data_IF_231176742006
#
_entry.id   IF_231176742006
#
_cell.length_a   1.000
_cell.length_b   1.000
_cell.length_c   1.000
_cell.angle_alpha   90.00
_cell.angle_beta   90.00
_cell.angle_gamma   90.00
#
_symmetry.space_group_name_H-M   'P 1'
#
loop_
_entity.id
_entity.type
_entity.pdbx_description
1 polymer ?
#
# COMPACT_ATOMS: atom_id res chain seq x y z
N UNK A 1 -27.29 -14.13 39.17
CA UNK A 1 -26.46 -14.32 38.05
C UNK A 1 -27.20 -15.01 36.93
N UNK A 2 -27.49 -13.99 35.77
CA UNK A 2 -28.42 -14.21 34.92
C UNK A 2 -27.63 -14.75 33.72
N UNK A 3 -27.10 -15.98 33.47
CA UNK A 3 -26.65 -16.31 32.16
C UNK A 3 -27.71 -15.76 30.82
N UNK A 4 -27.29 -14.68 30.31
CA UNK A 4 -27.79 -14.01 29.54
C UNK A 4 -27.07 -14.45 28.20
N UNK A 5 -28.32 -15.17 27.25
CA UNK A 5 -27.60 -15.99 25.70
C UNK A 5 -27.07 -14.67 25.11
N UNK A 6 -25.69 -14.80 24.86
CA UNK A 6 -25.13 -14.00 23.89
C UNK A 6 -25.57 -14.44 22.05
N UNK A 7 -26.29 -13.37 22.04
CA UNK A 7 -26.87 -12.73 20.43
C UNK A 7 -26.13 -13.59 19.98
N UNK A 8 -25.86 -14.44 18.97
CA UNK A 8 -25.09 -14.63 17.77
C UNK A 8 -25.48 -14.12 16.36
N UNK A 9 -24.82 -13.35 15.68
CA UNK A 9 -24.68 -12.80 14.82
C UNK A 9 -23.99 -14.07 13.48
N UNK A 10 -24.35 -14.96 13.28
CA UNK A 10 -23.49 -15.53 11.99
C UNK A 10 -23.84 -15.02 10.60
N UNK A 11 -24.68 -14.20 9.99
CA UNK A 11 -24.98 -13.68 8.82
C UNK A 11 -23.47 -12.29 8.64
N UNK A 12 -23.23 -11.66 10.22
CA UNK A 12 -22.00 -10.57 9.95
C UNK A 12 -21.36 -11.58 9.89
N UNK A 13 -20.75 -12.35 10.40
CA UNK A 13 -19.68 -13.20 10.36
C UNK A 13 -19.16 -14.05 8.96
N UNK A 14 -19.92 -14.41 8.24
CA UNK A 14 -19.81 -14.47 6.49
C UNK A 14 -20.04 -13.65 5.95
N UNK A 15 -20.47 -12.47 5.53
CA UNK A 15 -20.19 -10.86 5.18
C UNK A 15 -18.31 -10.98 5.48
N UNK A 16 -18.13 -10.43 6.69
CA UNK A 16 -16.72 -10.31 7.12
C UNK A 16 -15.73 -11.18 6.31
N UNK A 17 -16.08 -12.82 6.17
CA UNK A 17 -15.17 -13.62 5.40
C UNK A 17 -15.60 -13.58 4.08
N UNK A 18 -16.65 -13.32 3.25
CA UNK A 18 -16.47 -12.97 1.54
C UNK A 18 -15.98 -11.72 1.85
N UNK A 19 -16.23 -10.44 2.30
CA UNK A 19 -14.96 -9.42 2.19
C UNK A 19 -13.35 -9.61 2.49
N UNK A 20 -13.13 -10.24 3.72
CA UNK A 20 -11.99 -11.17 3.51
C UNK A 20 -11.03 -11.60 2.10
N UNK A 21 -12.02 -12.52 1.62
CA UNK A 21 -11.74 -13.03 0.34
C UNK A 21 -11.49 -12.04 -0.55
N UNK A 22 -12.52 -11.37 -1.19
CA UNK A 22 -12.65 -10.61 -2.27
C UNK A 22 -11.28 -9.41 -1.75
N UNK A 23 -10.73 -9.55 -0.72
CA UNK A 23 -9.67 -8.19 -0.73
C UNK A 23 -8.59 -9.09 -0.73
N UNK A 24 -8.34 -10.18 -0.07
CA UNK A 24 -7.34 -11.17 -0.46
C UNK A 24 -6.92 -11.60 -1.83
N UNK A 25 -7.68 -11.78 -2.95
CA UNK A 25 -8.06 -11.96 -4.39
C UNK A 25 -6.99 -11.04 -4.87
N UNK A 26 -7.89 -9.79 -4.37
CA UNK A 26 -7.02 -8.13 -5.09
C UNK A 26 -5.65 -8.28 -5.06
N UNK A 27 -5.40 -7.96 -3.43
CA UNK A 27 -4.12 -8.12 -3.24
C UNK A 27 -2.87 -9.03 -3.34
N UNK A 28 -3.61 -10.15 -3.95
CA UNK A 28 -2.96 -11.47 -4.69
C UNK A 28 -2.67 -10.94 -6.03
N UNK A 29 -3.63 -9.87 -6.74
CA UNK A 29 -3.34 -9.60 -8.20
C UNK A 29 -2.13 -8.37 -7.90
N UNK A 30 -2.09 -7.81 -6.94
CA UNK A 30 -1.48 -6.43 -6.57
C UNK A 30 -0.24 -7.08 -6.34
N UNK A 31 0.19 -8.57 -5.66
CA UNK A 31 1.37 -8.76 -5.33
C UNK A 31 1.88 -9.34 -6.64
N UNK A 32 1.43 -9.93 -7.94
CA UNK A 32 2.11 -9.94 -8.39
C UNK A 32 2.41 -8.91 -9.70
N UNK A 33 1.68 -7.83 -9.31
CA UNK A 33 2.61 -6.40 -9.95
C UNK A 33 3.65 -5.59 -9.20
N UNK A 34 3.33 -5.98 -7.85
CA UNK A 34 4.18 -5.18 -6.69
C UNK A 34 4.72 -6.26 -5.80
N UNK A 35 5.86 -6.63 -6.02
CA UNK A 35 6.77 -7.33 -5.50
C UNK A 35 7.15 -6.93 -3.28
N UNK A 36 7.59 -5.73 -3.36
CA UNK A 36 7.30 -5.18 -2.14
C UNK A 36 6.81 -5.08 -1.26
N UNK A 37 4.98 -5.26 -1.85
CA UNK A 37 4.10 -5.62 -0.78
C UNK A 37 3.63 -6.79 -0.41
N UNK A 38 5.16 -7.82 -0.41
CA UNK A 38 4.96 -9.27 0.22
C UNK A 38 4.43 -9.82 1.29
N UNK A 39 4.96 -8.81 2.08
CA UNK A 39 4.64 -9.36 3.72
C UNK A 39 3.08 -8.38 3.78
N UNK A 40 2.85 -7.46 3.16
CA UNK A 40 1.02 -7.23 3.28
C UNK A 40 0.12 -8.02 3.02
N UNK A 41 0.56 -8.93 1.49
CA UNK A 41 0.07 -9.91 0.93
C UNK A 41 -0.12 -11.26 2.71
N UNK A 42 1.10 -11.76 2.86
CA UNK A 42 1.10 -12.54 3.67
C UNK A 42 0.33 -12.07 5.06
N UNK A 43 0.12 -10.96 5.54
CA UNK A 43 -0.70 -10.48 6.54
C UNK A 43 -2.11 -10.65 5.83
N UNK A 44 -2.69 -9.96 4.53
CA UNK A 44 -4.31 -10.12 4.42
C UNK A 44 -4.39 -12.01 4.46
N UNK A 45 -3.89 -12.51 3.76
CA UNK A 45 -4.13 -13.82 3.71
C UNK A 45 -4.34 -14.60 5.27
N UNK A 46 -3.14 -14.10 5.96
CA UNK A 46 -3.59 -14.58 7.15
C UNK A 46 -4.95 -13.71 7.96
N UNK A 47 -4.95 -13.07 8.10
CA UNK A 47 -6.20 -12.26 8.58
C UNK A 47 -7.61 -12.76 7.56
N UNK A 48 -7.53 -13.62 6.31
CA UNK A 48 -8.70 -14.04 5.88
C UNK A 48 -8.86 -14.91 6.37
N UNK A 49 -7.66 -15.96 6.78
CA UNK A 49 -8.04 -17.68 7.03
C UNK A 49 -8.74 -17.57 8.14
N UNK A 50 -8.12 -16.45 9.43
CA UNK A 50 -8.20 -16.42 10.70
C UNK A 50 -9.98 -16.02 10.48
N UNK A 51 -10.59 -15.06 9.71
CA UNK A 51 -12.28 -14.87 9.58
C UNK A 51 -12.69 -15.72 9.11
N UNK A 52 -12.38 -16.58 7.73
CA UNK A 52 -12.86 -17.56 7.70
C UNK A 52 -13.01 -18.74 8.54
N UNK A 53 -12.10 -19.03 9.12
CA UNK A 53 -11.80 -20.11 10.63
C UNK A 53 -12.90 -19.56 12.01
N UNK A 54 -13.33 -18.19 12.14
CA UNK A 54 -13.89 -17.61 12.51
C UNK A 54 -15.32 -18.21 12.57
N UNK A 55 -15.54 -17.32 10.75
CA UNK A 55 -17.02 -18.05 10.75
C UNK A 55 -17.65 -19.00 10.11
N UNK A 56 -16.44 -20.32 9.82
CA UNK A 56 -17.07 -21.57 10.20
C UNK A 56 -17.19 -22.23 11.25
N UNK A 57 -16.85 -21.65 12.56
CA UNK A 57 -16.72 -22.45 13.97
C UNK A 57 -18.33 -21.58 14.66
N UNK A 58 -18.70 -20.50 14.13
CA UNK A 58 -19.24 -20.13 13.90
C UNK A 58 -21.00 -20.28 13.84
N UNK A 59 -20.66 -21.29 12.91
CA UNK A 59 -21.49 -21.82 12.07
C UNK A 59 -22.05 -23.01 12.73
N UNK A 60 -20.70 -24.42 13.32
CA UNK A 60 -20.46 -25.70 13.21
C UNK A 60 -20.12 -26.12 14.51
N UNK A 61 -19.67 -25.10 15.70
CA UNK A 61 -19.57 -25.22 16.88
C UNK A 61 -19.45 -24.24 17.78
N UNK A 62 -20.29 -23.29 17.99
CA UNK A 62 -20.10 -22.26 19.14
C UNK A 62 -19.71 -22.22 20.06
N UNK A 63 -18.60 -22.20 20.47
CA UNK A 63 -17.58 -22.28 21.64
C UNK A 63 -16.86 -23.30 21.26
N UNK A 64 -16.63 -24.12 20.20
CA UNK A 64 -15.27 -24.69 20.07
C UNK A 64 -13.97 -24.03 20.15
N UNK A 65 -12.90 -24.66 19.86
CA UNK A 65 -11.43 -24.44 19.90
C UNK A 65 -11.07 -23.71 18.68
N UNK A 66 -11.92 -23.77 17.50
CA UNK A 66 -11.56 -22.93 16.39
C UNK A 66 -11.23 -21.94 16.67
N UNK A 67 -12.33 -20.79 17.46
CA UNK A 67 -12.07 -19.38 17.64
C UNK A 67 -10.75 -19.09 18.46
N UNK A 68 -9.88 -20.34 18.95
CA UNK A 68 -8.34 -19.94 19.19
C UNK A 68 -7.03 -20.09 18.18
N UNK A 69 -8.26 -20.64 17.49
CA UNK A 69 -7.13 -20.79 16.26
C UNK A 69 -7.02 -19.53 15.05
N UNK A 70 -8.69 -19.13 15.04
CA UNK A 70 -9.01 -17.63 14.50
C UNK A 70 -7.69 -16.55 14.84
N UNK A 71 -7.68 -16.65 16.17
CA UNK A 71 -7.00 -15.66 16.64
C UNK A 71 -5.62 -15.66 16.81
N UNK A 72 -4.99 -16.93 16.66
CA UNK A 72 -3.63 -17.10 15.92
C UNK A 72 -3.35 -16.65 14.89
N UNK A 73 -4.35 -16.60 13.47
CA UNK A 73 -4.03 -16.42 12.76
C UNK A 73 -4.33 -14.92 12.36
N UNK A 74 -5.51 -14.23 13.07
CA UNK A 74 -5.00 -12.90 13.18
C UNK A 74 -3.83 -12.34 14.10
N UNK A 75 -3.38 -13.02 15.08
CA UNK A 75 -1.94 -12.30 15.61
C UNK A 75 -0.55 -12.29 15.03
N UNK A 76 -0.79 -13.61 13.97
CA UNK A 76 0.30 -13.48 12.89
C UNK A 76 -0.11 -12.52 12.09
N UNK A 77 -1.11 -12.42 11.66
CA UNK A 77 -1.53 -11.15 10.56
C UNK A 77 -0.71 -9.89 11.15
N UNK A 78 -1.36 -9.60 12.44
CA UNK A 78 -0.51 -8.38 12.86
C UNK A 78 0.21 -8.17 12.78
N UNK A 79 0.92 -8.90 13.32
CA UNK A 79 3.04 -9.42 13.44
C UNK A 79 3.39 -9.13 12.23
N UNK A 80 3.16 -9.48 11.27
CA UNK A 80 3.22 -9.63 9.62
C UNK A 80 3.45 -8.25 9.13
N UNK A 81 2.18 -7.38 9.65
CA UNK A 81 1.79 -6.18 9.15
C UNK A 81 2.51 -5.11 9.82
N UNK A 82 2.90 -5.41 10.95
CA UNK A 82 3.85 -4.42 11.90
C UNK A 82 4.82 -4.73 11.39
N UNK A 83 5.92 -5.82 11.18
CA UNK A 83 7.32 -5.61 10.24
C UNK A 83 7.05 -4.93 8.90
N UNK A 84 6.43 -5.47 8.25
CA UNK A 84 6.12 -4.46 7.06
C UNK A 84 5.70 -2.93 6.70
N UNK A 85 5.42 -2.55 8.03
CA UNK A 85 5.40 -0.93 8.10
C UNK A 85 6.88 -0.43 8.92
N UNK A 86 7.17 -1.44 10.11
CA UNK A 86 8.26 -0.79 10.42
C UNK A 86 9.65 -1.38 9.03
N UNK A 87 9.75 -2.26 8.20
CA UNK A 87 10.65 -2.35 7.57
C UNK A 87 10.59 -1.29 6.89
N UNK A 88 9.52 -0.74 5.96
CA UNK A 88 9.11 0.67 5.15
C UNK A 88 9.54 2.23 5.82
N UNK A 89 9.15 2.00 7.20
CA UNK A 89 9.55 3.02 7.98
C UNK A 89 10.97 3.32 8.43
N UNK A 90 11.78 2.24 8.34
CA UNK A 90 13.06 2.22 8.13
C UNK A 90 13.61 2.79 6.84
N UNK A 91 13.36 1.78 5.72
CA UNK A 91 13.77 2.61 4.56
C UNK A 91 13.50 3.83 4.37
N UNK A 92 12.27 4.24 4.74
CA UNK A 92 11.67 5.71 4.29
C UNK A 92 12.54 7.09 5.33
N UNK A 93 13.17 6.45 6.52
CA UNK A 93 13.80 7.82 7.42
C UNK A 93 14.92 7.50 7.32
N UNK A 94 15.80 5.95 7.25
CA UNK A 94 16.94 6.03 7.56
C UNK A 94 17.99 6.73 6.36
N UNK A 95 18.49 7.56 6.44
CA UNK A 95 19.51 8.07 4.95
C UNK A 95 20.44 6.99 4.67
N UNK A 96 20.20 7.12 3.37
CA UNK A 96 20.65 6.22 2.31
C UNK A 96 22.69 6.22 2.79
N UNK A 97 23.20 5.85 4.05
CA UNK A 97 24.45 5.36 3.63
C UNK A 97 24.52 4.25 3.34
N UNK A 98 25.46 4.35 2.50
CA UNK A 98 26.20 3.32 1.03
C UNK A 98 26.58 1.82 2.09
N UNK A 99 26.04 1.00 2.16
CA UNK A 99 26.78 -0.42 2.06
C UNK A 99 25.25 -1.89 2.74
N UNK A 100 25.14 -2.62 1.69
CA UNK A 100 24.60 -3.93 2.56
C UNK A 100 24.52 -4.32 4.09
N UNK A 101 23.49 -3.66 4.16
CA UNK A 101 23.00 -4.42 5.62
C UNK A 101 21.68 -5.69 4.77
N UNK A 102 22.90 -6.33 4.59
CA UNK A 102 22.22 -8.41 4.68
C UNK A 102 21.77 -8.28 6.17
N UNK A 103 20.75 -7.22 6.35
CA UNK A 103 19.77 -7.90 7.34
C UNK A 103 19.53 -9.34 7.25
N UNK A 104 20.70 -10.63 7.86
CA UNK A 104 20.24 -12.08 8.07
C UNK A 104 19.06 -11.92 9.02
N UNK A 105 18.23 -11.94 8.77
CA UNK A 105 17.19 -12.11 9.87
C UNK A 105 16.95 -13.39 10.82
N UNK A 106 17.80 -13.59 11.71
CA UNK A 106 17.73 -14.54 12.76
C UNK A 106 16.67 -14.10 13.70
N UNK A 107 14.87 -14.16 13.05
CA UNK A 107 14.16 -13.68 14.16
C UNK A 107 14.45 -15.12 14.55
N UNK A 108 14.50 -15.15 15.40
CA UNK A 108 14.30 -16.49 17.03
C UNK A 108 13.40 -16.32 17.06
N UNK A 109 12.34 -18.00 16.95
CA UNK A 109 10.94 -18.13 16.97
C UNK A 109 10.97 -19.08 18.96
N UNK A 110 11.10 -17.94 19.55
CA UNK A 110 10.96 -18.53 20.91
C UNK A 110 9.17 -18.14 21.22
N UNK A 111 7.93 -18.95 21.29
CA UNK A 111 7.48 -19.38 21.18
C UNK A 111 7.05 -20.25 22.01
N UNK A 112 6.66 -20.05 23.38
CA UNK A 112 6.64 -20.94 24.60
C UNK A 112 5.26 -21.28 25.13
N UNK A 113 4.59 -21.63 25.08
CA UNK A 113 3.12 -22.25 25.55
C UNK A 113 2.51 -21.66 27.10
N UNK A 114 1.42 -21.53 27.00
CA UNK A 114 0.50 -21.12 28.29
C UNK A 114 0.77 -20.92 29.36
N UNK A 115 -0.07 -20.11 30.06
CA UNK A 115 -1.26 -20.38 30.63
C UNK A 115 -2.47 -19.64 30.05
N UNK A 116 -3.85 -20.09 29.52
CA UNK A 116 -4.47 -19.80 28.18
C UNK A 116 -5.27 -17.92 28.76
N UNK A 117 -5.60 -17.98 30.12
CA UNK A 117 -6.25 -17.22 30.46
C UNK A 117 -5.82 -15.26 30.78
N UNK A 118 -4.57 -15.56 31.39
CA UNK A 118 -3.71 -14.18 31.51
C UNK A 118 -3.03 -13.74 30.79
N UNK A 119 -2.69 -14.92 29.32
CA UNK A 119 -2.69 -14.73 28.59
C UNK A 119 -2.88 -13.72 27.16
N UNK A 120 -4.33 -14.15 26.64
CA UNK A 120 -5.32 -13.57 25.91
C UNK A 120 -5.36 -12.26 26.20
N UNK A 121 -5.48 -11.59 27.66
CA UNK A 121 -5.44 -10.45 27.93
C UNK A 121 -3.86 -9.49 27.79
N UNK A 122 -3.15 -10.20 28.04
CA UNK A 122 -1.18 -9.95 28.11
C UNK A 122 -1.20 -9.66 26.28
N UNK A 123 -2.01 -10.38 25.93
CA UNK A 123 -1.28 -10.91 24.28
C UNK A 123 -2.23 -9.56 23.59
N UNK A 124 -3.28 -9.69 23.64
CA UNK A 124 -4.01 -8.25 23.16
C UNK A 124 -3.12 -6.93 23.35
N UNK A 125 -2.99 -6.62 24.82
CA UNK A 125 -2.24 -5.12 25.14
C UNK A 125 -0.92 -5.32 24.08
N UNK A 126 -0.37 -6.53 23.79
CA UNK A 126 0.85 -6.39 23.09
C UNK A 126 0.30 -5.82 21.14
N UNK A 127 -0.88 -7.05 20.74
CA UNK A 127 -1.21 -6.43 19.76
C UNK A 127 -1.44 -4.66 19.81
N UNK A 128 -1.98 -4.47 20.82
CA UNK A 128 -2.76 -2.68 20.54
C UNK A 128 -1.54 -1.87 20.57
N UNK A 129 -0.05 -2.70 21.25
CA UNK A 129 0.95 -1.83 21.06
C UNK A 129 1.45 -1.57 19.87
N UNK A 130 1.44 -2.81 18.75
CA UNK A 130 1.62 -3.07 17.98
C UNK A 130 0.98 -2.22 16.95
N UNK A 131 -0.53 -2.33 16.72
CA UNK A 131 -1.28 -1.96 15.99
C UNK A 131 -1.05 0.07 16.47
N UNK A 132 -1.05 0.21 17.18
CA UNK A 132 -0.98 2.00 18.07
C UNK A 132 0.47 2.30 16.92
N UNK A 133 1.72 1.82 17.36
CA UNK A 133 2.94 2.00 16.66
C UNK A 133 2.95 1.81 15.26
N UNK A 134 2.31 0.67 14.70
CA UNK A 134 2.10 0.82 13.07
C UNK A 134 1.30 2.06 12.77
N UNK A 135 0.13 2.37 13.35
CA UNK A 135 -1.04 3.82 12.56
C UNK A 135 -0.01 4.75 12.68
N UNK A 136 1.06 5.54 13.55
CA UNK A 136 1.49 6.26 14.44
C UNK A 136 2.87 6.07 13.08
N UNK A 137 3.88 5.31 12.63
CA UNK A 137 4.45 5.03 11.76
C UNK A 137 3.98 5.25 10.20
N UNK A 138 2.51 4.65 10.04
CA UNK A 138 1.90 4.61 8.83
C UNK A 138 1.35 6.13 8.66
N UNK A 139 1.17 6.72 9.01
CA UNK A 139 0.88 8.60 9.36
C UNK A 139 2.17 9.07 9.44
N UNK A 140 3.13 8.70 9.49
CA UNK A 140 4.32 9.11 9.37
C UNK A 140 5.01 9.41 7.96
N UNK A 141 5.32 8.30 7.79
CA UNK A 141 5.50 7.82 5.89
C UNK A 141 4.34 8.34 5.26
N UNK A 142 3.31 8.56 5.73
CA UNK A 142 2.10 9.24 4.80
C UNK A 142 2.45 10.96 4.62
N UNK A 143 2.76 11.51 5.87
CA UNK A 143 3.00 13.21 5.89
C UNK A 143 4.61 12.93 4.72
N UNK A 144 5.17 12.19 4.90
CA UNK A 144 6.70 12.46 4.33
C UNK A 144 6.31 12.26 2.51
N UNK A 145 5.68 10.91 2.25
CA UNK A 145 6.04 10.44 1.15
C UNK A 145 4.75 11.24 0.40
N UNK A 146 3.54 11.61 0.82
CA UNK A 146 2.33 11.88 0.63
C UNK A 146 1.76 10.59 -0.57
N UNK A 147 1.66 9.57 -0.08
CA UNK A 147 1.14 8.56 -0.83
C UNK A 147 0.18 8.47 -0.68
N UNK A 148 -1.02 7.91 -1.09
CA UNK A 148 -2.49 7.76 -0.68
C UNK A 148 -2.47 5.89 -0.04
N UNK A 149 -1.88 5.17 -0.47
CA UNK A 149 -1.88 4.06 0.09
C UNK A 149 -2.03 4.04 1.89
N UNK A 150 -0.26 5.23 2.47
CA UNK A 150 -0.45 4.89 3.06
C UNK A 150 -1.34 5.82 4.41
N UNK A 151 -2.27 6.64 3.96
CA UNK A 151 -3.27 7.05 4.87
C UNK A 151 -4.11 5.92 4.66
N UNK A 152 -4.52 5.36 4.01
CA UNK A 152 -5.56 4.08 4.12
C UNK A 152 -5.34 3.28 5.16
N UNK A 153 -3.89 2.87 4.62
CA UNK A 153 -3.34 1.68 5.99
C UNK A 153 -3.32 1.95 7.48
N UNK A 154 -2.92 3.78 7.45
CA UNK A 154 -3.28 4.36 8.87
C UNK A 154 -4.43 4.23 9.41
N UNK A 155 -5.16 4.54 8.57
CA UNK A 155 -7.18 4.55 8.97
C UNK A 155 -7.17 2.90 8.94
N UNK A 156 -7.04 1.87 8.47
CA UNK A 156 -7.13 0.61 8.63
C UNK A 156 -6.70 0.29 9.92
N UNK A 157 -5.76 0.51 10.28
CA UNK A 157 -4.56 0.20 11.63
C UNK A 157 -5.31 1.40 12.53
N UNK A 158 -5.73 2.20 12.63
CA UNK A 158 -7.02 3.06 13.78
C UNK A 158 -8.42 2.15 13.81
N UNK A 159 -8.86 1.91 13.25
CA UNK A 159 -9.69 1.09 12.87
C UNK A 159 -10.08 -0.24 13.46
N UNK A 160 -8.62 -1.08 13.53
CA UNK A 160 -8.45 -2.41 14.36
C UNK A 160 -8.09 -1.91 15.35
N UNK A 161 -7.54 -0.63 15.64
CA UNK A 161 -7.07 0.09 17.26
C UNK A 161 -8.56 -0.01 18.17
N UNK A 162 -9.44 0.17 17.06
CA UNK A 162 -10.37 1.07 18.04
C UNK A 162 -11.47 -0.75 18.51
N UNK A 163 -11.41 -1.81 17.69
CA UNK A 163 -11.83 -2.83 17.29
C UNK A 163 -11.47 -3.56 18.85
N UNK A 164 -10.22 -3.63 18.80
CA UNK A 164 -9.57 -4.14 19.87
C UNK A 164 -9.62 -3.33 21.33
N UNK A 165 -9.71 -2.44 21.55
CA UNK A 165 -10.13 -1.21 22.55
C UNK A 165 -11.31 -1.85 23.10
N UNK A 166 -12.43 -2.22 22.23
CA UNK A 166 -13.38 -2.62 22.30
C UNK A 166 -14.06 -3.85 22.97
N UNK A 167 -13.30 -4.73 22.21
CA UNK A 167 -13.03 -6.11 22.86
C UNK A 167 -12.75 -6.15 24.23
N UNK A 168 -11.55 -5.20 24.47
CA UNK A 168 -11.03 -5.49 25.81
C UNK A 168 -11.66 -4.98 26.74
N UNK A 169 -13.03 -3.72 26.59
CA UNK A 169 -14.28 -3.06 27.70
C UNK A 169 -14.74 -4.20 27.45
N UNK A 170 -15.39 -4.56 26.64
CA UNK A 170 -16.41 -6.21 26.51
C UNK A 170 -16.24 -6.96 27.62
N UNK A 171 -14.89 -7.31 27.58
CA UNK A 171 -13.99 -8.85 28.89
C UNK A 171 -14.11 -7.65 29.83
N UNK A 172 -14.49 -6.86 30.08
CA UNK A 172 -14.21 -6.39 31.57
C UNK A 172 -15.55 -6.23 31.94
N UNK A 173 -16.61 -6.60 31.26
CA UNK A 173 -18.50 -6.44 31.58
C UNK A 173 -19.23 -5.53 30.85
N UNK A 174 -18.70 -5.13 30.01
CA UNK A 174 -19.36 -4.12 28.90
C UNK A 174 -20.04 -4.70 28.11
N UNK A 175 -21.38 -5.71 27.98
CA UNK A 175 -22.08 -6.91 26.97
C UNK A 175 -21.77 -5.53 25.89
N UNK A 176 -22.47 -4.03 26.24
CA UNK A 176 -22.51 -3.74 24.40
C UNK A 176 -21.69 -3.32 23.68
N UNK A 177 -20.77 -3.62 24.26
CA UNK A 177 -19.14 -3.19 23.34
C UNK A 177 -19.23 -4.10 22.40
N UNK A 178 -20.01 -5.29 22.32
CA UNK A 178 -19.30 -6.65 21.63
C UNK A 178 -20.23 -5.54 20.10
N UNK A 179 -21.57 -5.38 19.89
CA UNK A 179 -21.77 -4.51 18.79
C UNK A 179 -20.69 -3.40 18.24
N UNK A 180 -20.42 -2.96 19.07
CA UNK A 180 -19.45 -1.79 18.53
C UNK A 180 -17.94 -2.44 17.94
N UNK A 181 -17.76 -3.22 18.42
CA UNK A 181 -16.31 -3.94 18.21
C UNK A 181 -17.06 -4.70 16.74
N UNK A 182 -17.51 -4.90 16.88
CA UNK A 182 -18.06 -5.97 15.10
C UNK A 182 -18.40 -4.99 14.33
N UNK A 183 -19.11 -3.63 14.84
CA UNK A 183 -19.44 -2.87 13.76
C UNK A 183 -17.98 -1.85 13.39
N UNK A 184 -16.31 -1.91 14.20
CA UNK A 184 -15.77 -1.69 13.53
C UNK A 184 -14.82 -2.80 12.88
N UNK A 185 -15.21 -4.25 13.04
CA UNK A 185 -14.87 -5.29 12.49
C UNK A 185 -14.94 -4.61 10.71
N UNK A 186 -16.56 -4.52 10.39
CA UNK A 186 -17.03 -4.50 9.31
C UNK A 186 -16.23 -3.07 8.38
N UNK A 187 -16.05 -2.03 9.12
CA UNK A 187 -15.24 -1.09 8.62
C UNK A 187 -14.04 -1.57 8.38
N UNK A 188 -13.35 -2.43 9.06
CA UNK A 188 -11.97 -2.65 8.66
C UNK A 188 -11.79 -3.53 7.90
N UNK A 189 -12.60 -4.49 7.28
CA UNK A 189 -12.84 -5.34 6.25
C UNK A 189 -12.76 -4.48 4.68
N UNK A 190 -13.61 -3.56 4.80
CA UNK A 190 -14.32 -2.83 3.79
C UNK A 190 -13.04 -1.59 3.56
N UNK A 191 -11.95 -1.23 4.77
CA UNK A 191 -11.08 -0.52 4.25
C UNK A 191 -9.90 -1.56 3.83
N UNK A 192 -10.03 -2.47 4.31
CA UNK A 192 -9.14 -3.46 4.09
C UNK A 192 -8.85 -3.92 2.50
N UNK A 193 -10.08 -3.80 1.94
CA UNK A 193 -10.82 -3.98 0.56
C UNK A 193 -10.42 -3.20 -0.12
N UNK A 194 -10.80 -1.54 0.35
CA UNK A 194 -10.74 -0.34 -0.31
C UNK A 194 -8.66 0.00 -0.53
N UNK A 195 -8.27 0.03 0.73
CA UNK A 195 -6.79 -0.19 0.38
C UNK A 195 -6.43 -0.92 -0.65
N UNK A 196 -6.57 -2.43 -0.71
CA UNK A 196 -5.82 -3.37 -1.73
C UNK A 196 -6.38 -2.22 -3.45
N UNK A 197 -7.60 -1.73 -3.78
CA UNK A 197 -7.97 -1.16 -4.83
C UNK A 197 -7.31 -0.18 -5.23
N UNK A 198 -6.78 1.11 -4.08
CA UNK A 198 -6.25 2.27 -3.81
C UNK A 198 -4.57 1.82 -4.17
N UNK A 199 -4.45 1.01 -3.64
CA UNK A 199 -2.95 0.59 -4.04
C UNK A 199 -2.56 -0.19 -5.65
N UNK A 200 -3.79 -0.70 -6.35
CA UNK A 200 -3.78 -0.82 -7.72
C UNK A 200 -3.61 0.23 -8.46
N UNK A 201 -4.21 1.49 -7.91
CA UNK A 201 -4.85 3.06 -8.39
C UNK A 201 -3.40 3.93 -8.51
N UNK A 202 -2.99 3.86 -7.68
CA UNK A 202 -1.63 4.52 -7.40
C UNK A 202 -0.36 3.99 -8.07
N UNK A 203 -0.53 2.84 -8.03
CA UNK A 203 0.20 2.26 -9.22
C UNK A 203 0.20 2.53 -10.49
N UNK A 204 -0.69 2.58 -11.12
CA UNK A 204 -1.40 3.54 -12.64
C UNK A 204 -0.70 4.24 -12.07
N UNK A 205 -1.13 5.50 -11.35
CA UNK A 205 -0.86 7.19 -11.24
C UNK A 205 1.06 6.77 -11.67
N UNK A 206 1.64 6.37 -10.88
CA UNK A 206 2.83 6.18 -10.51
C UNK A 206 3.58 5.59 -12.60
N UNK A 207 2.93 4.86 -12.96
CA UNK A 207 3.37 4.59 -14.36
C UNK A 207 3.20 5.57 -14.68
N UNK A 208 1.84 6.04 -15.24
CA UNK A 208 1.34 7.04 -16.10
C UNK A 208 2.21 8.54 -15.88
N UNK A 209 2.91 8.72 -14.85
CA UNK A 209 3.53 9.52 -14.46
C UNK A 209 5.12 9.69 -14.72
N UNK A 210 5.52 8.91 -15.11
CA UNK A 210 6.81 7.77 -15.42
C UNK A 210 6.79 8.30 -16.84
N UNK A 211 5.96 7.40 -17.68
CA UNK A 211 5.48 7.67 -18.95
C UNK A 211 5.69 9.22 -19.54
N UNK A 212 4.52 9.69 -18.28
CA UNK A 212 4.88 11.77 -19.12
C UNK A 212 6.43 12.19 -18.28
N UNK A 213 7.02 11.69 -17.95
CA UNK A 213 8.32 12.26 -17.47
C UNK A 213 9.22 11.93 -18.80
N UNK A 214 9.09 10.40 -18.96
CA UNK A 214 9.94 9.90 -20.64
C UNK A 214 9.75 10.32 -21.49
N UNK A 215 8.40 10.77 -21.62
CA UNK A 215 7.76 11.63 -23.07
C UNK A 215 8.50 13.02 -23.00
N UNK A 216 8.24 13.60 -21.73
CA UNK A 216 8.82 15.17 -21.69
C UNK A 216 10.75 14.85 -21.85
N UNK A 217 11.23 14.22 -21.53
CA UNK A 217 12.93 14.17 -21.98
C UNK A 217 12.66 13.72 -23.17
N UNK A 218 12.25 12.80 -23.72
CA UNK A 218 12.45 12.52 -25.47
C UNK A 218 12.08 13.89 -26.26
N UNK A 219 11.31 14.47 -26.05
CA UNK A 219 10.89 15.65 -26.59
C UNK A 219 11.68 16.79 -26.42
N UNK A 220 12.09 17.13 -24.89
CA UNK A 220 13.28 18.16 -24.53
C UNK A 220 14.69 18.18 -25.64
N UNK A 221 14.99 16.41 -25.52
CA UNK A 221 16.02 16.25 -26.42
C UNK A 221 16.01 16.76 -28.22
N UNK A 222 14.70 16.14 -28.64
CA UNK A 222 14.77 16.41 -30.33
C UNK A 222 14.59 17.59 -30.43
N UNK A 223 14.03 18.37 -29.27
CA UNK A 223 13.96 19.94 -29.59
C UNK A 223 15.47 20.17 -29.34
N UNK A 224 15.91 19.74 -28.87
CA UNK A 224 17.22 20.52 -28.74
C UNK A 224 18.23 19.83 -29.73
N UNK A 225 18.07 18.75 -30.25
CA UNK A 225 18.70 18.33 -31.49
C UNK A 225 18.18 19.58 -33.13
N UNK A 226 16.78 20.10 -32.61
CA UNK A 226 16.38 20.75 -33.77
C UNK A 226 16.79 22.13 -33.50
N UNK A 227 17.65 22.74 -33.01
CA UNK A 227 17.97 23.64 -32.79
C UNK A 227 19.29 23.91 -32.34
N UNK A 228 19.93 23.01 -32.17
CA UNK A 228 21.78 22.54 -32.53
C UNK A 228 21.41 22.22 -33.92
N UNK A 229 21.02 21.78 -34.72
CA UNK A 229 20.84 21.81 -36.57
C UNK A 229 20.52 23.08 -36.38
N UNK A 230 19.78 23.77 -36.03
CA UNK A 230 19.35 25.14 -36.48
C UNK A 230 20.83 26.24 -36.59
N UNK A 231 20.93 25.82 -35.35
CA UNK A 231 22.71 27.04 -35.12
C UNK A 231 23.34 26.35 -35.75
N UNK A 232 24.09 25.06 -36.31
CA UNK A 232 25.09 24.98 -36.86
C UNK A 232 24.76 24.93 -38.37
N UNK A 233 23.52 25.58 -39.04
CA UNK A 233 23.63 25.79 -40.22
C UNK A 233 23.19 27.41 -40.27
N UNK A 234 22.70 28.36 -39.34
CA UNK A 234 23.28 29.57 -38.71
C UNK A 234 24.98 30.02 -38.70
N UNK A 235 25.57 29.21 -38.60
CA UNK A 235 26.59 29.54 -37.55
C UNK A 235 27.62 29.58 -39.43
N UNK A 236 27.18 27.91 -40.56
CA UNK A 236 27.86 28.14 -41.50
C UNK A 236 27.16 28.90 -42.64
N UNK A 237 26.06 29.59 -42.51
CA UNK A 237 25.45 30.88 -43.40
C UNK A 237 26.58 32.02 -43.08
N UNK A 238 26.81 32.47 -41.92
CA UNK A 238 27.78 33.54 -41.15
C UNK A 238 29.18 33.86 -41.83
N UNK A 239 29.63 32.32 -42.07
CA UNK A 239 30.84 32.31 -42.97
C UNK A 239 31.04 33.13 -43.90
N UNK A 240 32.18 33.88 -44.12
CA UNK A 240 32.48 34.94 -44.91
C UNK A 240 32.81 34.09 -46.19
N UNK A 241 33.20 32.70 -46.74
CA UNK A 241 33.36 32.23 -47.62
C UNK A 241 32.28 31.33 -47.92
N UNK A 242 31.32 31.54 -47.51
CA UNK A 242 29.64 30.63 -48.23
C UNK A 242 29.71 31.26 -49.17
N UNK A 243 29.15 30.08 -50.21
CA UNK A 243 28.66 30.91 -51.53
C UNK A 243 26.76 31.02 -51.62
N UNK A 244 26.88 31.76 -52.09
CA UNK A 244 25.27 32.23 -52.48
C UNK A 244 24.16 30.83 -52.44
N UNK A 245 24.45 29.71 -53.17
CA UNK A 245 24.07 28.51 -53.73
C UNK A 245 23.55 27.74 -52.27
N UNK A 246 24.62 27.84 -50.86
CA UNK A 246 24.86 26.98 -49.92
C UNK A 246 23.97 27.90 -48.70
N UNK A 247 23.71 29.33 -48.53
CA UNK A 247 23.35 29.82 -48.21
C UNK A 247 21.42 29.59 -48.43
N UNK A 248 20.77 29.79 -49.63
CA UNK A 248 19.76 29.06 -50.07
C UNK A 248 19.18 27.80 -49.31
N UNK A 249 20.75 26.92 -49.62
CA UNK A 249 19.89 25.19 -49.38
C UNK A 249 19.71 25.38 -47.52
N UNK A 250 20.52 26.30 -46.75
CA UNK A 250 20.64 25.96 -45.18
C UNK A 250 19.36 26.94 -45.09
N UNK A 251 19.05 28.34 -45.32
CA UNK A 251 18.17 28.72 -45.13
C UNK A 251 16.57 27.62 -45.46
N UNK A 252 16.54 26.78 -46.58
CA UNK A 252 15.45 25.70 -46.56
C UNK A 252 15.52 24.68 -45.85
N UNK A 253 16.09 24.32 -45.39
CA UNK A 253 16.74 23.54 -44.09
C UNK A 253 16.59 23.94 -42.75
N UNK A 254 16.75 25.33 -42.33
CA UNK A 254 16.17 26.51 -40.87
C UNK A 254 14.78 26.39 -41.14
N UNK A 255 14.18 26.51 -42.20
CA UNK A 255 12.62 26.31 -42.32
C UNK A 255 12.15 25.16 -41.82
N UNK A 256 12.32 24.57 -42.56
CA UNK A 256 12.17 22.57 -42.25
C UNK A 256 12.33 22.52 -40.85
N UNK A 257 13.31 23.01 -40.41
CA UNK A 257 13.71 22.16 -38.89
C UNK A 257 12.79 23.26 -37.89
N UNK A 258 12.68 24.56 -38.40
CA UNK A 258 11.50 25.61 -37.51
C UNK A 258 10.03 24.87 -37.86
N UNK A 259 9.37 24.18 -38.75
CA UNK A 259 8.60 23.35 -38.77
C UNK A 259 8.22 22.60 -37.80
N UNK A 260 10.08 21.54 -38.07
CA UNK A 260 9.27 20.55 -37.23
C UNK A 260 9.33 20.77 -36.31
N UNK A 261 10.25 21.73 -35.37
CA UNK A 261 10.09 22.66 -33.87
C UNK A 261 8.85 22.90 -33.40
N UNK A 262 7.86 22.92 -34.43
CA UNK A 262 6.71 23.77 -34.11
C UNK A 262 5.72 22.66 -34.48
N UNK A 263 5.81 21.65 -34.94
CA UNK A 263 4.73 20.71 -34.75
C UNK A 263 5.48 19.69 -33.54
N UNK A 264 5.75 20.31 -33.31
CA UNK A 264 6.20 19.04 -32.01
C UNK A 264 5.70 19.84 -30.63
N UNK A 265 6.08 20.97 -30.75
CA UNK A 265 5.26 21.78 -29.62
C UNK A 265 3.88 21.89 -29.63
N UNK A 266 3.16 21.79 -30.63
CA UNK A 266 1.71 21.68 -31.19
C UNK A 266 1.38 20.16 -30.06
N UNK A 267 2.09 19.52 -30.48
CA UNK A 267 2.09 18.13 -30.11
C UNK A 267 2.11 17.94 -28.76
N UNK A 268 3.13 18.75 -28.15
CA UNK A 268 3.78 18.57 -26.52
C UNK A 268 2.27 19.59 -25.91
N UNK A 269 1.87 20.62 -26.15
CA UNK A 269 0.70 21.12 -25.69
C UNK A 269 -0.61 20.58 -25.70
N UNK A 270 -0.93 19.09 -26.68
CA UNK A 270 -2.19 18.51 -26.57
C UNK A 270 -1.89 17.49 -25.85
N UNK A 271 -0.72 17.33 -25.14
CA UNK A 271 -0.53 16.25 -24.38
C UNK A 271 -0.56 16.49 -22.71
#
# INVERSE_FOLDING_TARGET
>A
MCIKITEYYPELSIILAFLGIIASVIMAFVYQRRKDLRLWFIAYINVTIGVVISAVNDILAPGGIGHEISRLFFIIGAITLFVAVFKEYFKTFKKKDSNTLKVRSKITAAVVITPALIITISLEVLIITFCLVSAIMSFRIYFKKKTVTHAFLGICLSTVLSALIFTVIERLGFEEMRLFALGMDIIFFNMLLVTAIVVLLDQKLIIAQSEKLYMKDKYSHDLGNIFHTISMAYELISMPSSKESLQDEMDILIKKKINEASDLVKFIRNL
#
